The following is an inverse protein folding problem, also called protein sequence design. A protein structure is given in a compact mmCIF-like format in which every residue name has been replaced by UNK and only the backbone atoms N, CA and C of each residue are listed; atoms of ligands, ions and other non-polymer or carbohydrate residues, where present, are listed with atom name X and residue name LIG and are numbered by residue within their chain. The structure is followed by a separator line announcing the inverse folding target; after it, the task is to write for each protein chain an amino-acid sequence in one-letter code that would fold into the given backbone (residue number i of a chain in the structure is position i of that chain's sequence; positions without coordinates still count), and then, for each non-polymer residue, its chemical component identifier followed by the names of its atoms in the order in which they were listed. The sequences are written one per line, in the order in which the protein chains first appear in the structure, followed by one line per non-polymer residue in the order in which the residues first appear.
data_IF_686085944727
#
_entry.id   IF_686085944727
#
_cell.length_a   1.000
_cell.length_b   1.000
_cell.length_c   1.000
_cell.angle_alpha   90.00
_cell.angle_beta   90.00
_cell.angle_gamma   90.00
#
_symmetry.space_group_name_H-M   'P 1'
#
loop_
_entity.id
_entity.type
_entity.pdbx_description
1 polymer ?
#
# COMPACT_ATOMS: atom_id res chain seq x y z
N UNK A 1 -22.03 4.49 7.73
CA UNK A 1 -20.70 3.78 7.05
C UNK A 1 -19.83 4.87 7.58
N UNK A 2 -19.38 3.63 7.19
CA UNK A 2 -17.39 3.88 7.77
C UNK A 2 -16.20 3.56 6.65
N UNK A 3 -15.66 4.53 6.18
CA UNK A 3 -14.22 3.79 5.08
C UNK A 3 -13.06 3.27 5.82
N UNK A 4 -12.70 2.18 5.20
CA UNK A 4 -11.92 1.52 5.46
C UNK A 4 -10.61 1.59 5.14
N UNK A 5 -9.65 2.09 5.77
CA UNK A 5 -7.93 2.24 5.19
C UNK A 5 -7.28 1.24 5.05
N UNK A 6 -6.94 0.58 4.00
CA UNK A 6 -6.05 -0.62 3.64
C UNK A 6 -4.96 0.14 3.48
N UNK A 7 -3.68 0.00 4.27
CA UNK A 7 -2.53 -0.11 3.48
C UNK A 7 -2.15 -1.38 3.32
N UNK A 8 -1.52 -0.88 2.16
CA UNK A 8 -0.55 -1.93 1.47
C UNK A 8 0.92 -1.97 0.74
N UNK A 9 1.78 -2.97 1.71
CA UNK A 9 2.92 -3.07 1.15
C UNK A 9 2.84 -4.72 1.15
N UNK A 10 3.98 -5.08 0.04
CA UNK A 10 4.48 -6.73 -0.54
C UNK A 10 4.84 -7.04 0.42
N UNK A 11 3.77 -7.96 1.20
CA UNK A 11 4.42 -9.56 2.05
C UNK A 11 3.12 -10.20 1.55
N UNK A 12 3.89 -11.80 2.58
CA UNK A 12 3.15 -12.98 1.95
C UNK A 12 1.88 -13.29 2.73
N UNK A 13 1.36 -12.11 3.45
CA UNK A 13 -0.09 -12.18 4.36
C UNK A 13 -0.89 -11.39 3.63
N UNK A 14 -0.45 -10.52 2.92
CA UNK A 14 -1.19 -9.77 1.85
C UNK A 14 -2.93 -10.14 1.31
N UNK A 15 -3.09 -11.17 0.49
CA UNK A 15 -4.15 -12.07 0.49
C UNK A 15 -5.12 -11.87 1.05
N UNK A 16 -4.61 -12.38 2.77
CA UNK A 16 -5.09 -12.63 3.91
C UNK A 16 -6.11 -10.92 4.04
N UNK A 17 -5.12 -10.09 4.01
CA UNK A 17 -5.13 -8.73 4.66
C UNK A 17 -6.77 -7.98 3.49
N UNK A 18 -6.45 -8.59 2.37
CA UNK A 18 -7.40 -8.11 1.41
C UNK A 18 -8.91 -8.78 1.46
N UNK A 19 -8.63 -10.52 1.86
CA UNK A 19 -10.12 -10.91 2.32
C UNK A 19 -10.61 -10.43 3.52
N UNK A 20 -9.74 -9.82 4.03
CA UNK A 20 -10.60 -9.40 5.70
C UNK A 20 -10.77 -8.44 5.31
N UNK A 21 -10.49 -7.27 4.77
CA UNK A 21 -10.69 -5.82 4.38
C UNK A 21 -12.55 -6.09 3.76
N UNK A 22 -12.51 -6.77 2.20
CA UNK A 22 -13.90 -7.30 1.80
C UNK A 22 -14.83 -8.10 2.63
N UNK A 23 -14.43 -8.76 3.60
CA UNK A 23 -15.67 -9.23 4.54
C UNK A 23 -15.90 -8.61 5.93
N UNK A 24 -14.82 -7.19 6.27
CA UNK A 24 -15.67 -6.31 7.13
C UNK A 24 -16.40 -5.28 6.09
N UNK A 25 -16.37 -4.77 5.06
CA UNK A 25 -16.34 -4.13 4.24
C UNK A 25 -18.07 -4.31 3.85
N UNK A 26 -18.08 -6.20 3.70
CA UNK A 26 -19.59 -6.28 3.06
C UNK A 26 -20.41 -6.54 4.24
N UNK A 27 -19.75 -7.00 5.56
CA UNK A 27 -20.65 -6.89 6.73
C UNK A 27 -21.14 -5.49 7.36
N UNK A 28 -20.53 -4.02 7.08
CA UNK A 28 -20.77 -2.92 7.76
C UNK A 28 -21.43 -2.23 6.14
N UNK A 29 -21.70 -2.57 5.18
CA UNK A 29 -21.44 -1.36 3.91
C UNK A 29 -20.50 -0.65 3.71
N UNK A 30 -19.16 -1.09 3.85
CA UNK A 30 -18.19 0.05 4.25
C UNK A 30 -17.58 0.07 2.73
N UNK A 31 -17.24 1.20 2.43
CA UNK A 31 -15.93 1.59 1.35
C UNK A 31 -14.90 1.25 1.60
N UNK A 32 -13.96 0.79 0.68
CA UNK A 32 -12.06 0.45 0.91
C UNK A 32 -11.53 1.33 0.66
N UNK A 33 -10.56 1.37 1.00
CA UNK A 33 -9.28 2.31 0.28
C UNK A 33 -8.34 1.87 0.26
N UNK A 34 -7.48 1.58 -0.68
CA UNK A 34 -6.10 1.25 -0.47
C UNK A 34 -5.25 1.91 -0.46
N UNK A 35 -4.08 2.14 0.35
CA UNK A 35 -3.35 3.40 -0.15
C UNK A 35 -1.37 2.13 0.22
N UNK A 36 -1.24 2.11 -1.14
CA UNK A 36 0.30 1.76 -1.53
C UNK A 36 1.32 2.71 -0.34
N UNK A 37 1.89 2.03 0.34
CA UNK A 37 2.92 2.58 1.40
C UNK A 37 4.43 2.28 0.69
N UNK A 38 5.12 3.77 0.93
CA UNK A 38 6.61 3.96 0.63
C UNK A 38 7.35 3.83 1.86
N UNK A 39 8.67 3.03 2.00
CA UNK A 39 10.02 3.53 2.75
C UNK A 39 9.93 5.45 3.35
N UNK A 40 9.68 5.72 4.39
CA UNK A 40 10.31 6.83 4.48
C UNK A 40 11.76 6.50 5.00
N UNK A 41 12.75 6.50 4.38
CA UNK A 41 14.13 6.44 4.69
C UNK A 41 14.34 7.81 4.83
N UNK A 42 14.91 8.29 6.33
CA UNK A 42 15.40 9.69 6.39
C UNK A 42 16.92 9.65 5.85
N UNK A 43 16.98 10.32 4.95
CA UNK A 43 18.99 10.98 4.46
C UNK A 43 19.45 11.11 5.62
N UNK A 44 19.80 9.82 6.25
CA UNK A 44 21.27 10.11 7.50
C UNK A 44 22.70 10.64 6.78
N UNK A 45 23.30 11.50 6.63
CA UNK A 45 24.56 11.84 7.09
C UNK A 45 25.31 11.44 7.94
N UNK A 46 26.44 10.33 8.40
CA UNK A 46 27.03 9.93 8.98
C UNK A 46 28.13 10.76 8.99
N UNK A 47 28.32 11.12 10.27
CA UNK A 47 29.51 12.52 10.72
C UNK A 47 31.10 11.99 10.91
N UNK A 48 31.28 10.27 10.58
CA UNK A 48 31.95 9.49 10.97
C UNK A 48 32.74 9.55 9.00
N UNK A 49 33.32 10.29 8.62
CA UNK A 49 33.83 9.71 6.90
C UNK A 49 34.69 8.33 6.85
N UNK A 50 34.76 7.70 7.64
CA UNK A 50 35.54 6.33 7.52
C UNK A 50 34.77 5.12 6.54
N UNK A 51 33.47 5.72 6.73
CA UNK A 51 32.43 4.11 5.91
C UNK A 51 31.61 4.87 4.64
N UNK A 52 31.92 6.00 4.07
CA UNK A 52 31.24 6.40 3.03
C UNK A 52 30.19 6.17 2.29
N UNK A 53 29.32 5.42 3.01
CA UNK A 53 27.85 4.63 2.67
C UNK A 53 27.20 5.80 2.63
N UNK A 54 26.74 6.47 1.98
CA UNK A 54 25.42 6.98 2.63
C UNK A 54 24.07 6.53 1.73
N UNK A 55 23.31 6.07 2.64
CA UNK A 55 22.25 4.97 2.05
C UNK A 55 21.47 6.20 1.31
N UNK A 56 21.45 6.02 0.04
CA UNK A 56 20.68 6.24 -0.75
C UNK A 56 19.50 6.04 -1.50
N UNK A 57 18.30 6.32 -0.84
CA UNK A 57 17.39 6.18 -1.31
C UNK A 57 17.29 6.19 -2.93
N UNK A 58 17.02 4.53 -3.09
CA UNK A 58 16.23 4.01 -5.09
C UNK A 58 14.78 4.59 -4.88
N UNK A 59 14.39 6.19 -4.87
CA UNK A 59 13.29 6.78 -5.40
C UNK A 59 12.38 5.76 -6.37
N UNK A 60 13.37 5.32 -7.29
CA UNK A 60 13.00 4.73 -8.47
C UNK A 60 11.95 3.36 -8.05
N UNK A 61 12.95 2.35 -7.53
CA UNK A 61 12.50 1.14 -6.42
C UNK A 61 11.53 1.45 -5.96
N UNK A 62 11.61 2.27 -5.21
CA UNK A 62 10.88 2.73 -3.68
C UNK A 62 9.12 2.94 -4.73
N UNK A 63 9.37 4.00 -5.73
CA UNK A 63 8.14 4.24 -6.59
C UNK A 63 7.16 2.84 -7.25
N UNK A 64 8.49 2.25 -7.77
CA UNK A 64 7.94 0.70 -8.54
C UNK A 64 7.20 0.17 -7.61
N UNK A 65 7.81 -0.49 -6.20
CA UNK A 65 7.13 -0.98 -5.31
C UNK A 65 5.68 -0.46 -4.99
N UNK A 66 5.56 0.61 -4.95
CA UNK A 66 3.95 1.21 -4.28
C UNK A 66 3.39 1.18 -5.27
N UNK A 67 3.77 1.12 -6.80
CA UNK A 67 2.83 0.90 -7.90
C UNK A 67 2.09 -0.45 -7.68
N UNK A 68 3.15 -1.64 -7.60
CA UNK A 68 2.89 -3.02 -7.45
C UNK A 68 1.73 -3.31 -6.39
N UNK A 69 2.16 -2.85 -5.54
CA UNK A 69 1.30 -2.86 -4.15
C UNK A 69 -0.15 -2.29 -4.76
N UNK A 70 0.11 -1.27 -5.35
CA UNK A 70 -1.56 -0.72 -5.77
C UNK A 70 -2.43 -1.44 -6.72
N UNK A 71 -1.33 -1.55 -7.65
CA UNK A 71 -2.03 -2.60 -8.63
C UNK A 71 -2.89 -3.86 -8.44
N UNK A 72 -2.14 -4.49 -6.95
CA UNK A 72 -2.00 -5.68 -6.70
C UNK A 72 -3.31 -5.57 -6.16
N UNK A 73 -3.45 -4.20 -4.85
CA UNK A 73 -4.93 -4.17 -4.10
C UNK A 73 -6.17 -3.82 -4.80
N UNK A 74 -5.98 -2.84 -6.50
CA UNK A 74 -6.77 -2.77 -7.00
C UNK A 74 -7.30 -4.45 -8.14
N UNK A 75 -6.42 -5.15 -8.32
CA UNK A 75 -7.00 -6.76 -8.85
C UNK A 75 -7.59 -7.60 -7.50
N UNK A 76 -7.38 -7.70 -6.64
CA UNK A 76 -8.12 -8.07 -5.69
C UNK A 76 -9.56 -7.58 -5.10
N UNK A 77 -9.43 -6.50 -5.35
CA UNK A 77 -10.76 -5.80 -4.87
C UNK A 77 -11.88 -5.88 -6.29
N UNK A 78 -11.56 -6.05 -7.13
CA UNK A 78 -11.86 -6.24 -8.73
C UNK A 78 -12.41 -7.72 -8.73
N UNK A 79 -11.34 -9.14 -8.73
CA UNK A 79 -11.48 -10.38 -8.06
C UNK A 79 -12.78 -10.32 -7.45
N UNK A 80 -13.00 -9.83 -5.65
CA UNK A 80 -13.93 -9.41 -4.82
C UNK A 80 -15.34 -8.96 -5.34
N UNK A 81 -15.52 -8.67 -6.82
CA UNK A 81 -16.83 -8.09 -7.58
C UNK A 81 -16.93 -6.88 -6.89
N UNK A 82 -16.07 -6.14 -6.29
CA UNK A 82 -16.40 -4.79 -5.64
C UNK A 82 -16.31 -3.71 -6.60
N UNK A 83 -17.54 -3.01 -6.31
CA UNK A 83 -17.71 -1.41 -7.72
C UNK A 83 -16.78 -0.39 -7.08
N UNK A 84 -15.99 -0.09 -8.02
CA UNK A 84 -15.16 1.13 -7.63
C UNK A 84 -15.97 2.17 -7.91
N UNK A 85 -15.39 2.88 -7.08
CA UNK A 85 -16.13 4.88 -7.07
C UNK A 85 -15.20 5.23 -7.88
N UNK A 86 -16.17 6.11 -8.72
CA UNK A 86 -15.38 7.00 -9.62
C UNK A 86 -15.10 8.50 -8.90
N UNK A 87 -13.91 9.08 -8.90
CA UNK A 87 -12.98 10.24 -8.11
C UNK A 87 -14.13 11.31 -8.22
N UNK A 88 -14.77 11.88 -7.35
CA UNK A 88 -15.81 13.00 -7.69
C UNK A 88 -17.64 12.76 -7.44
N UNK A 89 -17.99 11.48 -7.49
CA UNK A 89 -19.48 10.90 -7.22
C UNK A 89 -19.73 10.80 -5.59
#
# INVERSE_FOLDING_TARGET
MKTLLVPVTLHDALPSVFATAVLVARRFGSLIEGVALRPALAEYVPVDMVGGMTWLRDEEADQAEAQDAGQRFVAAMEAAGLPRREPGA
#
